data_IF_466462783270
#
_entry.id   IF_466462783270
#
_cell.length_a   1.000
_cell.length_b   1.000
_cell.length_c   1.000
_cell.angle_alpha   90.00
_cell.angle_beta   90.00
_cell.angle_gamma   90.00
#
_symmetry.space_group_name_H-M   'P 1'
#
loop_
_entity.id
_entity.type
_entity.pdbx_description
1 polymer ?
#
# COMPACT_ATOMS: atom_id res chain seq x y z
N UNK A 1 0.44 10.28 8.19
CA UNK A 1 -0.98 10.94 9.17
C UNK A 1 -2.08 11.18 8.73
N UNK A 2 -3.15 10.07 9.33
CA UNK A 2 -4.55 9.74 8.63
C UNK A 2 -5.14 10.82 9.03
N UNK A 3 -6.41 11.31 8.45
CA UNK A 3 -7.55 12.33 8.48
C UNK A 3 -7.57 12.52 10.15
N UNK A 4 -7.95 11.42 10.60
CA UNK A 4 -8.18 10.79 11.83
C UNK A 4 -7.30 11.33 12.87
N UNK A 5 -5.71 11.21 12.81
CA UNK A 5 -4.70 11.57 13.36
C UNK A 5 -4.58 13.24 13.44
N UNK A 6 -4.83 13.79 12.83
CA UNK A 6 -5.39 15.58 12.52
C UNK A 6 -6.15 16.15 13.30
N UNK A 7 -7.29 15.11 13.91
CA UNK A 7 -8.27 15.46 14.82
C UNK A 7 -8.03 15.17 16.00
N UNK A 8 -6.92 14.58 16.35
CA UNK A 8 -6.46 13.98 17.76
C UNK A 8 -5.74 15.16 18.23
N UNK A 9 -5.01 15.98 16.67
CA UNK A 9 -4.07 16.81 17.26
C UNK A 9 -4.51 18.19 18.10
N UNK A 10 -5.89 18.46 18.13
CA UNK A 10 -6.56 19.41 18.99
C UNK A 10 -6.39 20.67 18.72
N UNK A 11 -5.62 20.93 17.63
CA UNK A 11 -5.52 22.27 16.98
C UNK A 11 -6.48 22.68 16.12
N UNK A 12 -6.45 24.36 16.34
CA UNK A 12 -7.55 25.09 15.49
C UNK A 12 -7.80 24.65 14.31
N UNK A 13 -8.52 25.18 13.76
CA UNK A 13 -9.14 24.49 11.85
C UNK A 13 -8.59 22.89 11.72
N UNK A 14 -8.51 21.71 13.27
CA UNK A 14 -8.10 20.47 13.12
C UNK A 14 -9.09 19.69 11.84
N UNK A 15 -10.28 19.45 11.84
CA UNK A 15 -11.44 19.09 11.41
C UNK A 15 -11.35 19.76 9.54
N UNK A 16 -10.96 21.43 9.49
CA UNK A 16 -10.83 21.59 8.18
C UNK A 16 -9.53 21.37 7.55
N UNK A 17 -8.36 20.45 7.87
CA UNK A 17 -7.27 19.97 7.49
C UNK A 17 -7.64 18.38 7.60
N UNK A 18 -8.21 18.26 8.43
CA UNK A 18 -8.28 16.50 8.40
C UNK A 18 -9.33 15.93 6.88
N UNK A 19 -10.27 17.24 6.43
CA UNK A 19 -11.21 16.82 5.14
C UNK A 19 -10.51 16.83 3.74
N UNK A 20 -8.70 17.45 4.33
CA UNK A 20 -7.94 17.45 3.51
C UNK A 20 -7.15 16.45 3.08
N UNK A 21 -6.73 15.68 3.94
CA UNK A 21 -5.96 14.52 4.17
C UNK A 21 -6.36 12.60 3.89
N UNK A 22 -5.49 12.95 2.35
CA UNK A 22 -6.20 11.64 1.62
C UNK A 22 -4.69 10.62 1.27
N UNK A 23 -5.12 9.63 1.48
CA UNK A 23 -4.23 8.24 1.33
C UNK A 23 -4.00 9.04 0.00
N UNK A 24 -2.93 8.39 -1.08
CA UNK A 24 -2.41 9.07 -2.45
C UNK A 24 -3.36 8.07 -2.95
N UNK A 25 -3.68 6.27 -3.08
CA UNK A 25 -4.28 5.57 -4.17
C UNK A 25 -5.80 6.17 -3.98
N UNK A 26 -6.36 6.75 -2.52
CA UNK A 26 -7.75 6.97 -2.47
C UNK A 26 -8.08 8.12 -3.02
N UNK A 27 -7.58 9.17 -3.12
CA UNK A 27 -7.48 10.18 -4.01
C UNK A 27 -7.44 10.30 -5.54
N UNK A 28 -6.03 9.01 -6.17
CA UNK A 28 -6.08 8.68 -7.21
C UNK A 28 -7.58 8.00 -7.42
N UNK A 29 -8.16 6.76 -7.17
CA UNK A 29 -9.01 6.11 -7.13
C UNK A 29 -10.57 7.12 -7.36
N UNK A 30 -10.24 8.13 -6.43
CA UNK A 30 -11.53 9.04 -6.66
C UNK A 30 -11.90 10.09 -7.29
N UNK A 31 -10.45 9.94 -7.99
CA UNK A 31 -9.99 11.28 -9.15
C UNK A 31 -10.32 10.05 -10.49
N UNK A 32 -9.93 9.03 -10.88
CA UNK A 32 -10.35 8.29 -11.90
C UNK A 32 -11.87 7.64 -11.87
N UNK A 33 -12.65 7.59 -11.15
CA UNK A 33 -14.24 7.48 -10.58
C UNK A 33 -14.81 8.63 -11.09
N UNK A 34 -14.49 9.78 -10.91
CA UNK A 34 -15.32 11.04 -11.19
C UNK A 34 -15.03 11.79 -12.64
N UNK A 35 -13.17 11.03 -12.94
CA UNK A 35 -12.89 11.73 -14.52
C UNK A 35 -12.27 10.56 -14.92
N UNK A 36 -12.66 9.45 -15.39
CA UNK A 36 -11.96 8.11 -15.59
C UNK A 36 -10.97 8.79 -17.26
N UNK A 37 -11.09 9.69 -17.71
CA UNK A 37 -10.15 10.30 -19.19
C UNK A 37 -9.24 11.36 -18.19
N UNK A 38 -8.93 10.93 -17.19
CA UNK A 38 -7.98 12.27 -16.28
C UNK A 38 -6.37 11.58 -16.80
N UNK A 39 -6.67 10.29 -16.53
CA UNK A 39 -5.17 9.80 -17.02
C UNK A 39 -5.17 8.39 -18.01
N UNK A 40 -4.23 8.67 -19.06
CA UNK A 40 -4.28 7.67 -19.90
C UNK A 40 -3.35 6.57 -20.00
N UNK A 41 -3.84 4.92 -19.56
CA UNK A 41 -2.75 3.94 -19.69
C UNK A 41 -2.48 3.05 -20.82
N UNK A 42 -1.02 2.45 -20.94
CA UNK A 42 -0.76 1.21 -21.79
C UNK A 42 -1.55 0.40 -21.04
N UNK A 43 -1.49 -0.68 -22.47
CA UNK A 43 -2.10 -1.89 -22.22
C UNK A 43 -0.61 -2.65 -21.17
N UNK A 44 -1.55 -3.91 -20.21
CA UNK A 44 -0.36 -4.47 -20.04
C UNK A 44 -0.72 -5.96 -19.46
N UNK A 45 -0.30 -6.80 -18.64
CA UNK A 45 -0.99 -8.03 -18.21
C UNK A 45 0.15 -8.66 -17.10
N UNK A 46 -0.42 -8.05 -16.02
CA UNK A 46 0.32 -8.14 -14.95
C UNK A 46 -0.42 -8.22 -13.57
N UNK A 47 0.20 -9.42 -13.16
CA UNK A 47 -0.85 -9.59 -11.45
C UNK A 47 -0.09 -8.88 -10.61
N UNK A 48 -0.67 -8.31 -9.67
CA UNK A 48 -0.72 -7.26 -8.65
C UNK A 48 -1.52 -7.95 -7.47
N UNK A 49 -0.04 -8.51 -6.16
CA UNK A 49 -0.18 -8.26 -5.31
C UNK A 49 -0.11 -7.52 -3.99
N UNK A 50 -0.95 -6.72 -3.68
CA UNK A 50 -1.20 -5.63 -2.82
C UNK A 50 -0.84 -5.88 -1.14
N UNK A 51 -0.15 -5.74 -0.45
CA UNK A 51 0.07 -5.45 0.89
C UNK A 51 -0.31 -4.01 1.46
N UNK A 52 -1.42 -4.23 1.75
CA UNK A 52 -1.97 -2.83 2.10
C UNK A 52 -1.85 -2.49 4.36
N UNK A 53 -1.48 -1.15 3.84
CA UNK A 53 -0.53 -0.71 5.06
C UNK A 53 -1.89 -0.64 6.51
N UNK A 54 -1.10 -1.79 7.76
CA UNK A 54 -1.57 -1.77 8.81
C UNK A 54 -2.51 -0.64 8.84
N UNK A 55 -1.99 0.55 9.30
CA UNK A 55 -2.90 1.45 9.98
C UNK A 55 -3.85 1.55 8.89
N UNK A 56 -3.66 1.49 7.42
CA UNK A 56 -4.91 1.57 6.49
C UNK A 56 -6.11 0.79 6.78
N UNK A 57 -5.75 -0.68 6.97
CA UNK A 57 -6.64 -1.39 7.14
C UNK A 57 -7.58 -1.35 8.69
N UNK A 58 -7.06 -0.57 9.74
CA UNK A 58 -7.63 -0.18 10.62
C UNK A 58 -8.65 1.14 10.50
N UNK A 59 -8.76 1.71 9.83
CA UNK A 59 -9.11 3.08 9.70
C UNK A 59 -10.30 2.58 8.25
N UNK A 60 -9.77 1.70 7.00
CA UNK A 60 -10.58 1.88 6.00
C UNK A 60 -10.65 0.69 5.08
N UNK A 61 -11.82 -0.12 4.95
CA UNK A 61 -11.34 -1.22 3.60
C UNK A 61 -10.68 -0.80 2.62
N UNK A 62 -9.58 -1.65 2.67
CA UNK A 62 -8.76 -1.47 1.73
C UNK A 62 -8.95 -1.68 0.46
N UNK A 63 -10.02 -1.99 -0.43
CA UNK A 63 -10.49 -2.49 -1.69
C UNK A 63 -10.34 -2.00 -2.76
N UNK A 64 -10.39 -0.02 -2.04
CA UNK A 64 -10.07 0.77 -3.63
C UNK A 64 -8.79 0.61 -3.76
N UNK A 65 -7.89 -0.08 -3.25
CA UNK A 65 -6.26 -0.17 -3.80
C UNK A 65 -6.16 -1.58 -4.68
N UNK A 66 -7.47 -2.17 -4.81
CA UNK A 66 -7.48 -3.26 -5.37
C UNK A 66 -8.03 -2.97 -7.07
N UNK A 67 -9.50 -2.33 -6.54
CA UNK A 67 -10.05 -0.80 -7.97
C UNK A 67 -9.11 -0.26 -8.26
N UNK A 68 -8.27 0.36 -8.20
CA UNK A 68 -6.88 1.39 -8.35
C UNK A 68 -6.51 0.39 -9.72
N UNK A 69 -5.60 -0.81 -8.91
CA UNK A 69 -4.84 -1.12 -9.46
C UNK A 69 -5.60 -1.94 -11.11
N UNK A 70 -6.66 -2.55 -11.03
CA UNK A 70 -7.41 -2.91 -11.76
C UNK A 70 -8.00 -2.00 -13.09
N UNK A 71 -8.28 -0.42 -12.56
CA UNK A 71 -8.06 0.37 -13.63
C UNK A 71 -7.15 0.41 -14.60
N UNK A 72 -6.18 -0.03 -14.13
CA UNK A 72 -4.59 -0.27 -15.11
C UNK A 72 -5.44 -1.26 -16.04
N UNK A 73 -5.16 -0.66 -17.32
CA UNK A 73 -5.39 -2.01 -18.80
C UNK A 73 -5.02 -3.15 -18.54
N UNK A 74 -5.70 -4.67 -18.35
CA UNK A 74 -5.11 -5.78 -18.42
C UNK A 74 -3.95 -6.10 -17.07
N UNK A 75 -4.82 -5.44 -16.44
CA UNK A 75 -3.84 -5.85 -14.73
C UNK A 75 -5.06 -6.80 -13.88
N UNK A 76 -4.65 -7.70 -12.96
CA UNK A 76 -5.52 -8.13 -11.90
C UNK A 76 -5.00 -8.16 -10.76
N UNK A 77 -5.46 -7.85 -9.46
CA UNK A 77 -5.36 -7.58 -8.27
C UNK A 77 -5.40 -8.28 -7.42
N UNK A 78 -4.80 -8.36 -5.88
CA UNK A 78 -5.33 -9.20 -4.99
C UNK A 78 -4.95 -8.39 -3.70
N UNK A 79 -5.53 -8.22 -2.70
CA UNK A 79 -5.25 -7.55 -1.22
C UNK A 79 -4.98 -8.54 -0.96
N UNK A 80 -3.51 -8.55 0.03
CA UNK A 80 -3.13 -9.61 0.50
C UNK A 80 -3.71 -10.13 2.02
N UNK A 81 -4.76 -10.82 2.27
CA UNK A 81 -4.66 -11.18 3.82
C UNK A 81 -3.91 -11.44 4.67
N UNK A 82 -3.26 -9.82 4.95
CA UNK A 82 -1.68 -9.90 6.16
C UNK A 82 -1.94 -9.21 6.91
N UNK A 83 -1.14 -9.35 8.14
CA UNK A 83 -1.61 -8.73 8.97
C UNK A 83 -0.42 -7.25 9.14
N UNK A 84 0.79 -6.77 10.00
CA UNK A 84 1.87 -6.13 9.93
C UNK A 84 2.74 -6.16 9.67
N UNK A 85 3.42 -5.46 8.79
CA UNK A 85 5.02 -6.24 8.41
C UNK A 85 5.92 -6.25 9.12
N UNK A 86 5.76 -5.90 10.82
CA UNK A 86 6.49 -6.31 11.72
C UNK A 86 7.25 -5.16 11.70
N UNK A 87 7.71 -4.20 11.11
CA UNK A 87 8.27 -2.58 11.15
C UNK A 87 8.22 -1.65 11.44
N UNK A 88 6.83 -0.95 11.78
CA UNK A 88 6.14 -0.23 12.32
C UNK A 88 7.45 1.26 12.86
N UNK A 89 7.30 1.99 12.08
CA UNK A 89 9.08 2.93 11.94
C UNK A 89 10.25 2.68 12.39
N UNK A 90 11.14 2.67 13.40
CA UNK A 90 11.95 2.00 13.65
C UNK A 90 12.03 0.54 14.33
N UNK A 91 10.86 0.34 14.68
CA UNK A 91 10.58 -1.11 15.61
C UNK A 91 11.37 -2.14 15.33
N UNK A 92 11.01 -2.52 13.62
CA UNK A 92 11.69 -3.61 13.21
C UNK A 92 13.50 -3.53 13.16
N UNK A 93 13.75 -2.32 12.80
CA UNK A 93 15.61 -1.97 12.72
C UNK A 93 16.27 -1.95 14.29
N UNK A 94 15.48 -1.84 14.98
CA UNK A 94 16.18 -2.29 16.39
C UNK A 94 16.61 -3.68 16.59
N UNK A 95 17.88 -3.89 17.46
CA UNK A 95 18.35 -4.78 17.55
C UNK A 95 18.22 -5.83 18.40
N UNK A 96 16.86 -5.14 19.24
CA UNK A 96 16.12 -6.28 20.79
C UNK A 96 14.84 -6.27 19.96
N UNK A 97 14.72 -5.69 19.11
CA UNK A 97 13.04 -6.48 18.25
C UNK A 97 13.47 -6.68 17.30
N UNK A 98 14.06 -7.12 16.57
CA UNK A 98 14.58 -7.95 15.09
C UNK A 98 13.69 -8.82 15.41
N UNK A 99 13.98 -10.14 15.98
CA UNK A 99 13.49 -11.27 15.90
C UNK A 99 11.96 -11.42 15.84
N UNK A 100 11.86 -10.30 16.86
CA UNK A 100 10.05 -10.09 16.69
C UNK A 100 9.07 -9.59 15.60
N UNK A 101 10.04 -8.91 14.95
CA UNK A 101 9.70 -7.75 13.89
C UNK A 101 9.46 -9.26 12.85
N UNK A 102 10.80 -9.97 12.78
CA UNK A 102 10.34 -11.29 11.70
C UNK A 102 9.57 -12.20 12.20
N UNK A 103 9.39 -12.26 13.15
CA UNK A 103 8.08 -13.21 13.38
C UNK A 103 6.67 -12.27 13.30
N UNK A 104 6.71 -11.46 13.44
CA UNK A 104 5.34 -10.53 13.24
C UNK A 104 4.97 -10.84 11.37
N UNK A 105 6.33 -10.69 10.51
CA UNK A 105 6.24 -10.27 9.31
C UNK A 105 6.07 -11.63 8.95
N UNK A 106 5.99 -12.80 9.48
CA UNK A 106 6.03 -14.55 8.55
C UNK A 106 4.95 -14.41 8.02
N UNK A 107 3.57 -14.22 8.22
CA UNK A 107 2.68 -14.59 7.26
C UNK A 107 2.87 -13.54 6.13
N UNK A 108 2.79 -12.63 6.18
CA UNK A 108 3.08 -11.31 5.24
C UNK A 108 4.57 -12.00 4.31
N UNK A 109 5.65 -12.34 4.96
CA UNK A 109 6.44 -12.95 4.44
C UNK A 109 6.17 -14.64 3.20
N UNK A 110 5.73 -15.29 4.19
CA UNK A 110 4.87 -16.79 3.20
C UNK A 110 3.55 -16.34 2.01
N UNK A 111 2.65 -14.91 2.65
CA UNK A 111 1.72 -14.63 1.44
C UNK A 111 2.48 -14.03 0.17
N UNK A 112 3.83 -13.31 0.15
CA UNK A 112 4.51 -12.77 -0.82
C UNK A 112 5.37 -13.87 -1.26
N UNK A 113 5.81 -14.99 -1.14
CA UNK A 113 7.08 -15.66 -1.90
C UNK A 113 6.02 -17.26 -2.06
N UNK A 114 5.07 -17.22 -2.03
CA UNK A 114 3.91 -18.04 -2.45
C UNK A 114 2.80 -17.83 -4.09
N UNK A 115 3.39 -15.98 -4.31
CA UNK A 115 2.85 -15.54 -5.00
C UNK A 115 3.59 -16.10 -6.81
N UNK A 116 2.62 -16.01 -7.95
CA UNK A 116 3.13 -16.73 -8.96
C UNK A 116 4.43 -15.83 -9.57
N UNK A 117 5.48 -16.54 -10.27
CA UNK A 117 6.36 -15.59 -11.01
C UNK A 117 6.00 -14.14 -11.94
N UNK A 118 6.54 -13.25 -11.72
CA UNK A 118 6.44 -12.09 -12.45
C UNK A 118 5.00 -11.25 -11.57
N UNK A 119 4.70 -11.45 -10.38
CA UNK A 119 3.59 -10.97 -9.64
C UNK A 119 4.35 -9.17 -9.20
N UNK A 120 4.03 -8.61 -9.27
CA UNK A 120 4.23 -7.27 -8.82
C UNK A 120 3.77 -7.25 -7.62
N UNK A 121 4.62 -6.76 -6.90
CA UNK A 121 4.11 -6.74 -5.06
C UNK A 121 4.05 -5.58 -4.78
N UNK A 122 2.79 -4.28 -4.10
CA UNK A 122 2.72 -3.20 -4.00
C UNK A 122 2.27 -3.55 -2.71
N UNK A 123 3.32 -2.38 -1.93
CA UNK A 123 3.41 -1.14 -0.65
C UNK A 123 3.92 -0.36 -0.28
N UNK A 124 2.52 1.06 0.19
CA UNK A 124 2.72 1.81 0.02
C UNK A 124 3.77 2.04 0.73
N UNK A 125 3.58 1.90 2.28
CA UNK A 125 4.48 1.82 3.38
C UNK A 125 6.01 2.13 3.18
N UNK A 126 6.48 2.92 3.43
CA UNK A 126 7.95 2.83 3.53
C UNK A 126 8.60 1.55 4.23
N UNK A 127 8.13 1.93 5.57
CA UNK A 127 8.86 0.29 6.56
C UNK A 127 8.14 -0.66 5.96
N UNK A 128 6.82 -0.58 5.45
CA UNK A 128 6.33 -1.76 4.78
C UNK A 128 7.34 -2.55 3.81
N UNK A 129 7.94 -1.40 2.60
CA UNK A 129 8.86 -2.01 1.51
C UNK A 129 10.16 -2.44 1.88
N UNK A 130 10.98 -1.60 2.95
CA UNK A 130 11.55 -1.94 3.78
C UNK A 130 11.81 -3.07 4.12
N UNK A 131 11.02 -3.37 5.12
CA UNK A 131 10.97 -5.18 6.10
C UNK A 131 10.89 -6.24 4.36
N UNK A 132 9.73 -6.15 3.65
CA UNK A 132 9.77 -6.85 2.55
C UNK A 132 11.09 -6.93 1.47
N UNK A 133 11.81 -6.08 1.87
CA UNK A 133 12.95 -6.11 0.76
C UNK A 133 13.91 -6.45 1.54
N UNK A 134 13.58 -6.31 3.21
CA UNK A 134 15.06 -7.18 3.86
C UNK A 134 15.32 -8.39 4.46
N UNK A 135 13.29 -9.04 4.05
CA UNK A 135 13.15 -10.70 4.02
C UNK A 135 12.62 -11.30 3.01
N UNK A 136 13.15 -10.84 2.13
CA UNK A 136 12.60 -11.43 0.85
C UNK A 136 13.04 -10.84 -0.65
N UNK A 137 12.99 -11.77 -1.48
CA UNK A 137 13.84 -11.26 -2.98
C UNK A 137 13.25 -10.69 -3.66
N UNK A 138 11.44 -9.91 -3.11
CA UNK A 138 10.91 -9.03 -3.70
C UNK A 138 11.41 -7.91 -3.74
N UNK A 139 10.95 -6.91 -4.94
CA UNK A 139 10.94 -5.34 -4.79
C UNK A 139 9.73 -4.91 -4.97
N UNK A 140 9.26 -4.49 -3.92
CA UNK A 140 7.65 -4.09 -3.74
C UNK A 140 7.98 -2.61 -3.73
N UNK A 141 7.00 -2.16 -4.73
CA UNK A 141 6.59 -1.07 -4.97
C UNK A 141 5.49 0.30 -4.56
N UNK A 142 5.61 1.37 -4.53
CA UNK A 142 4.56 2.04 -4.41
C UNK A 142 3.16 2.00 -5.48
N UNK A 143 2.27 2.31 -4.85
CA UNK A 143 1.23 2.31 -5.64
C UNK A 143 1.79 3.59 -6.76
N UNK A 144 2.13 4.40 -6.90
CA UNK A 144 2.60 5.28 -7.73
C UNK A 144 3.24 4.75 -8.43
N UNK A 145 4.30 4.08 -8.24
CA UNK A 145 5.38 3.66 -9.37
C UNK A 145 4.61 2.50 -10.36
N UNK A 146 3.87 1.95 -9.82
CA UNK A 146 2.60 0.74 -10.09
C UNK A 146 1.84 2.10 -11.67
N UNK A 147 1.10 2.94 -11.12
CA UNK A 147 0.95 3.91 -12.08
C UNK A 147 1.38 4.84 -12.78
N UNK A 148 3.09 4.73 -12.62
CA UNK A 148 3.54 5.84 -13.47
C UNK A 148 3.94 5.26 -14.57
N UNK A 149 4.58 3.81 -14.04
CA UNK A 149 4.76 2.77 -14.93
C UNK A 149 3.47 2.65 -16.09
N UNK A 150 2.33 3.08 -16.11
CA UNK A 150 1.26 2.57 -17.16
C UNK A 150 0.95 3.59 -17.30
N UNK A 151 1.45 5.00 -17.19
CA UNK A 151 0.75 6.34 -17.89
C UNK A 151 1.41 6.19 -19.28
N UNK A 152 1.00 6.88 -19.87
CA UNK A 152 1.52 7.54 -21.87
C UNK A 152 1.59 8.65 -21.74
#
# INVERSE_FOLDING_TARGET
MFVEDYRELKIENAENVAKRCFLFERFVDDLLEQEPDALRFKNGSTTVAIHAHCHAKSLMNPGFMKRLAERLPGRTATVLDTGCCGMAGAFGALAEKYDLSVQVAAHLIDKIDNQPPGTEIIASGTSCRHQISDLTNACPKHMAELIAEAIV
#
